data_IF_927902622259
#
_entry.id   IF_927902622259
#
_cell.length_a   1.000
_cell.length_b   1.000
_cell.length_c   1.000
_cell.angle_alpha   90.00
_cell.angle_beta   90.00
_cell.angle_gamma   90.00
#
_symmetry.space_group_name_H-M   'P 1'
#
loop_
_entity.id
_entity.type
_entity.pdbx_description
1 polymer ?
#
# COMPACT_ATOMS: atom_id res chain seq x y z
N UNK A 1 -11.76 -33.28 39.10
CA UNK A 1 -12.32 -32.35 38.12
C UNK A 1 -10.87 -31.38 37.66
N UNK A 2 -10.83 -31.63 36.76
CA UNK A 2 -9.55 -31.12 35.88
C UNK A 2 -10.31 -29.59 34.51
N UNK A 3 -9.44 -28.37 35.19
CA UNK A 3 -10.09 -27.29 34.16
C UNK A 3 -9.15 -27.09 33.32
N UNK A 4 -9.14 -27.39 32.29
CA UNK A 4 -8.51 -27.12 30.88
C UNK A 4 -8.59 -25.89 30.46
N UNK A 5 -8.27 -25.00 30.95
CA UNK A 5 -8.60 -23.44 30.15
C UNK A 5 -6.87 -23.65 28.59
N UNK A 6 -7.57 -23.61 27.78
CA UNK A 6 -7.08 -23.52 26.14
C UNK A 6 -6.99 -21.39 26.33
N UNK A 7 -5.85 -20.64 26.58
CA UNK A 7 -5.24 -20.02 26.07
C UNK A 7 -4.69 -19.68 25.15
N UNK A 8 -4.70 -20.23 23.60
CA UNK A 8 -3.51 -19.94 22.74
C UNK A 8 -3.81 -18.59 22.38
N UNK A 9 -3.14 -17.93 22.88
CA UNK A 9 -2.47 -16.76 22.30
C UNK A 9 -1.84 -16.75 21.10
N UNK A 10 -1.76 -16.70 20.33
CA UNK A 10 -1.39 -16.48 18.67
C UNK A 10 -0.48 -15.30 18.97
N UNK A 11 0.42 -15.26 19.10
CA UNK A 11 1.15 -14.20 19.17
C UNK A 11 1.91 -15.01 17.87
N UNK A 12 1.38 -14.44 16.71
CA UNK A 12 1.99 -14.72 15.49
C UNK A 12 3.00 -13.95 15.23
N UNK A 13 4.51 -14.27 15.98
CA UNK A 13 5.71 -13.85 15.90
C UNK A 13 5.80 -12.93 14.63
N UNK A 14 5.83 -11.08 14.39
CA UNK A 14 6.22 -10.57 13.94
C UNK A 14 8.07 -10.72 13.67
N UNK A 15 8.19 -11.67 13.02
CA UNK A 15 9.43 -11.68 12.80
C UNK A 15 9.87 -10.02 12.21
N UNK A 16 11.17 -10.00 13.37
CA UNK A 16 11.84 -8.82 12.99
C UNK A 16 12.51 -9.01 11.63
N UNK A 17 12.01 -8.47 10.84
CA UNK A 17 12.39 -8.15 9.63
C UNK A 17 12.97 -6.62 9.95
N UNK A 18 14.59 -6.90 9.88
CA UNK A 18 15.46 -5.70 9.95
C UNK A 18 14.59 -4.73 9.30
N UNK A 19 14.24 -3.56 9.30
CA UNK A 19 14.00 -2.25 8.51
C UNK A 19 14.39 -2.16 6.86
N UNK A 20 14.59 -3.24 5.94
CA UNK A 20 15.03 -3.60 4.60
C UNK A 20 14.12 -2.75 4.11
N UNK A 21 14.07 -1.82 3.65
CA UNK A 21 13.74 -1.26 3.32
C UNK A 21 12.19 -1.32 2.94
N UNK A 22 10.85 -1.77 3.65
CA UNK A 22 9.91 -1.59 2.82
C UNK A 22 9.50 -1.50 1.24
N UNK A 23 9.90 -0.14 0.93
CA UNK A 23 10.43 0.58 -0.33
C UNK A 23 10.62 -0.64 -1.38
N UNK A 24 11.66 -1.53 -0.63
CA UNK A 24 13.01 -1.96 -1.87
C UNK A 24 12.26 -2.40 -3.19
N UNK A 25 10.99 -2.92 -2.89
CA UNK A 25 9.82 -3.54 -4.04
C UNK A 25 9.34 -2.48 -4.64
N UNK A 26 9.66 -0.79 -4.81
CA UNK A 26 9.60 -0.22 -5.51
C UNK A 26 10.64 0.29 -6.52
N UNK A 27 10.68 0.17 -7.70
CA UNK A 27 11.73 1.06 -8.44
C UNK A 27 11.40 2.38 -8.41
N UNK A 28 12.99 3.21 -8.64
CA UNK A 28 12.43 4.37 -8.46
C UNK A 28 12.62 5.32 -10.00
N UNK A 29 11.52 5.35 -10.17
CA UNK A 29 10.99 6.29 -11.69
C UNK A 29 10.01 7.11 -12.10
N UNK A 30 10.52 7.98 -12.06
CA UNK A 30 10.06 9.05 -12.48
C UNK A 30 8.92 9.43 -13.98
N UNK A 31 9.15 8.77 -14.68
CA UNK A 31 9.12 8.38 -16.17
C UNK A 31 7.65 7.42 -15.83
N UNK A 32 7.89 6.24 -14.97
CA UNK A 32 6.98 5.32 -15.12
C UNK A 32 5.62 6.06 -14.34
N UNK A 33 6.02 6.71 -13.02
CA UNK A 33 5.12 7.42 -11.98
C UNK A 33 4.07 8.07 -12.51
N UNK A 34 4.88 8.86 -13.23
CA UNK A 34 4.44 9.87 -14.54
C UNK A 34 3.28 9.46 -15.64
N UNK A 35 3.64 8.51 -16.12
CA UNK A 35 3.03 7.67 -16.95
C UNK A 35 1.37 6.82 -16.73
N UNK A 36 1.86 6.35 -15.39
CA UNK A 36 0.88 5.30 -14.70
C UNK A 36 -0.11 6.42 -13.78
N UNK A 37 0.45 7.31 -13.38
CA UNK A 37 -0.58 8.34 -12.53
C UNK A 37 -0.90 9.26 -13.41
N UNK A 38 -0.77 9.50 -15.17
CA UNK A 38 -1.51 10.28 -15.82
C UNK A 38 -3.30 9.28 -15.92
N UNK A 39 -3.64 10.69 -15.91
CA UNK A 39 -5.19 10.09 -15.66
C UNK A 39 -5.89 10.27 -17.54
N UNK A 40 -5.43 10.50 -18.10
CA UNK A 40 -5.81 11.09 -19.75
C UNK A 40 -5.31 9.62 -20.67
N UNK A 41 -4.21 9.29 -20.22
CA UNK A 41 -3.76 7.86 -21.27
C UNK A 41 -3.29 6.55 -20.08
N UNK A 42 -4.00 6.14 -19.17
CA UNK A 42 -2.94 5.23 -18.48
C UNK A 42 -2.96 4.31 -18.80
N UNK A 43 -2.07 3.43 -18.71
CA UNK A 43 -1.58 2.22 -19.24
C UNK A 43 -3.05 0.96 -18.88
N UNK A 44 -2.58 -0.09 -19.66
CA UNK A 44 -3.85 -0.99 -18.89
C UNK A 44 -3.44 -2.01 -18.11
N UNK A 45 -3.82 -2.61 -17.15
CA UNK A 45 -3.78 -3.05 -16.27
C UNK A 45 -4.55 -2.57 -14.59
N UNK A 46 -4.40 -3.41 -13.58
CA UNK A 46 -4.70 -2.85 -12.24
C UNK A 46 -3.68 -2.13 -11.42
N UNK A 47 -4.05 -1.17 -10.79
CA UNK A 47 -2.75 -0.49 -10.27
C UNK A 47 -3.68 1.12 -9.35
N UNK A 48 -2.81 0.74 -8.26
CA UNK A 48 -3.38 2.35 -7.78
C UNK A 48 -2.13 3.18 -7.56
N UNK A 49 -2.78 4.61 -8.02
CA UNK A 49 -1.65 5.60 -7.68
C UNK A 49 -1.74 6.18 -6.26
N UNK A 50 -1.02 6.90 -5.69
CA UNK A 50 -0.64 7.10 -4.22
C UNK A 50 -0.06 8.55 -4.40
N UNK A 51 -0.41 9.57 -3.34
CA UNK A 51 0.19 10.81 -2.91
C UNK A 51 0.31 10.61 -1.66
N UNK A 52 1.75 10.87 -1.55
CA UNK A 52 2.59 11.64 0.14
C UNK A 52 2.74 12.28 0.27
N UNK A 53 2.35 13.43 1.21
CA UNK A 53 3.30 14.72 2.05
C UNK A 53 4.48 14.29 2.37
N UNK A 54 5.26 14.00 1.47
CA UNK A 54 7.22 13.67 2.09
C UNK A 54 7.53 13.10 1.06
N UNK A 55 8.38 11.94 1.60
CA UNK A 55 9.05 11.11 0.93
C UNK A 55 8.46 9.62 1.51
N UNK A 56 7.87 8.91 1.12
CA UNK A 56 7.38 7.94 1.60
C UNK A 56 8.41 6.84 1.70
N UNK A 57 9.64 6.58 1.12
CA UNK A 57 10.65 5.67 1.41
C UNK A 57 10.89 5.71 3.06
N UNK A 58 11.10 6.98 3.74
CA UNK A 58 11.40 7.42 5.04
C UNK A 58 10.40 7.20 6.08
N UNK A 59 8.88 6.72 5.45
CA UNK A 59 7.79 6.44 6.30
C UNK A 59 7.28 4.88 6.17
N UNK A 60 7.44 4.86 4.93
CA UNK A 60 6.88 3.46 4.66
C UNK A 60 7.99 2.19 5.16
N UNK A 61 6.92 1.73 6.98
CA UNK A 61 6.98 0.67 7.95
C UNK A 61 7.09 -0.80 7.77
N UNK A 62 5.97 -0.70 6.89
CA UNK A 62 5.74 -2.58 6.18
C UNK A 62 5.20 -2.07 4.63
N UNK A 63 5.27 -3.61 4.01
CA UNK A 63 4.85 -4.29 2.60
C UNK A 63 5.02 -5.15 2.61
N UNK A 64 3.41 -5.91 1.73
CA UNK A 64 3.46 -7.40 1.83
C UNK A 64 4.37 -7.28 0.72
N UNK A 65 4.35 -9.17 0.97
CA UNK A 65 5.54 -9.78 0.46
C UNK A 65 5.42 -9.72 -1.71
N UNK A 66 4.08 -9.59 -1.93
CA UNK A 66 4.13 -9.65 -3.26
C UNK A 66 3.75 -8.12 -3.63
N UNK A 67 3.89 -7.06 -3.13
CA UNK A 67 3.73 -5.56 -3.16
C UNK A 67 5.05 -5.55 -4.50
N UNK A 68 4.54 -4.51 -5.33
CA UNK A 68 5.63 -3.98 -6.05
C UNK A 68 5.20 -2.88 -7.26
N UNK A 69 5.57 -2.13 -7.88
CA UNK A 69 5.98 -0.84 -8.35
C UNK A 69 6.68 0.03 -8.26
N UNK A 70 6.21 1.32 -8.77
CA UNK A 70 7.09 2.37 -9.05
C UNK A 70 7.06 3.91 -7.89
N UNK A 71 8.34 4.38 -7.70
CA UNK A 71 7.99 5.49 -6.87
C UNK A 71 8.70 6.41 -7.52
N UNK A 72 8.28 8.07 -7.58
CA UNK A 72 9.39 9.00 -8.07
C UNK A 72 10.89 9.62 -7.45
N UNK A 73 11.63 10.05 -7.77
CA UNK A 73 12.76 10.31 -7.09
C UNK A 73 12.37 11.37 -5.92
N UNK A 74 11.26 12.08 -6.27
CA UNK A 74 11.09 12.66 -4.70
C UNK A 74 10.04 11.86 -3.91
N UNK A 75 9.66 10.79 -3.60
CA UNK A 75 8.89 10.19 -2.86
C UNK A 75 7.47 10.24 -2.50
N UNK A 76 7.44 11.13 -2.93
CA UNK A 76 5.54 12.09 -2.82
C UNK A 76 4.73 11.21 -3.84
N UNK A 77 5.11 10.49 -4.82
CA UNK A 77 4.00 9.78 -5.47
C UNK A 77 4.78 8.48 -5.67
N UNK A 78 3.50 7.49 -6.18
CA UNK A 78 3.89 5.91 -6.31
C UNK A 78 2.97 5.73 -6.91
N UNK A 79 3.38 4.46 -7.49
CA UNK A 79 2.36 2.99 -7.87
C UNK A 79 2.12 2.04 -7.74
N UNK A 80 1.31 1.32 -7.01
CA UNK A 80 1.16 0.13 -6.78
C UNK A 80 0.63 -0.68 -7.30
N UNK A 81 1.09 -2.22 -8.04
CA UNK A 81 0.76 -2.54 -9.27
C UNK A 81 -0.09 -3.94 -8.75
N UNK A 82 -0.74 -4.34 -9.33
CA UNK A 82 -1.85 -5.36 -8.18
C UNK A 82 -2.16 -6.35 -9.41
N UNK A 83 -1.68 -7.39 -8.54
CA UNK A 83 -1.33 -8.82 -9.48
C UNK A 83 -2.30 -9.49 -8.54
N UNK A 84 -3.98 -9.34 -8.69
CA UNK A 84 -4.68 -10.07 -8.29
C UNK A 84 -5.29 -10.96 -6.90
N UNK A 85 -3.92 -10.28 -5.93
CA UNK A 85 -4.03 -10.91 -4.23
C UNK A 85 -4.18 -9.40 -3.56
N UNK A 86 -4.62 -9.44 -2.48
CA UNK A 86 -4.66 -8.23 -1.25
C UNK A 86 -3.33 -7.87 -1.44
N UNK A 87 -3.31 -6.64 -1.28
CA UNK A 87 -1.92 -5.84 -1.31
C UNK A 87 -2.42 -4.83 -0.21
N UNK A 88 -1.35 -4.91 0.99
CA UNK A 88 -1.61 -3.98 2.11
C UNK A 88 0.13 -3.40 2.26
N UNK A 89 0.18 -2.15 2.87
CA UNK A 89 1.04 -1.86 3.60
C UNK A 89 0.77 -0.74 4.58
N UNK A 90 2.10 -0.34 5.17
CA UNK A 90 1.73 0.42 6.82
C UNK A 90 2.91 1.52 6.49
N UNK A 91 2.54 2.84 7.10
CA UNK A 91 3.21 3.80 6.87
C UNK A 91 3.61 4.02 8.42
N UNK A 92 3.92 4.83 9.30
CA UNK A 92 4.42 5.43 10.20
C UNK A 92 2.81 6.11 11.05
N UNK A 93 1.87 6.05 10.07
CA UNK A 93 0.46 6.74 10.42
C UNK A 93 -0.54 5.95 9.90
N UNK A 94 -0.14 5.30 9.00
CA UNK A 94 -1.47 4.88 8.12
C UNK A 94 -1.52 2.89 7.80
N UNK A 95 -2.39 2.44 8.25
CA UNK A 95 -2.25 1.18 7.23
C UNK A 95 -3.54 1.44 6.17
N UNK A 96 -2.92 0.76 4.64
CA UNK A 96 -3.46 0.72 3.26
C UNK A 96 -3.52 -1.00 2.90
N UNK A 97 -5.05 -1.31 2.77
CA UNK A 97 -5.35 -2.09 2.25
C UNK A 97 -6.14 -1.74 0.62
N UNK A 98 -5.39 -2.86 -0.55
CA UNK A 98 -5.51 -2.46 -1.82
C UNK A 98 -6.04 -4.23 -2.51
N UNK A 99 -7.60 -4.29 -2.74
CA UNK A 99 -8.30 -5.21 -2.63
C UNK A 99 -9.15 -5.36 -4.18
N UNK A 100 -9.12 -6.17 -4.32
CA UNK A 100 -9.68 -6.70 -5.80
C UNK A 100 -11.19 -6.51 -5.60
N UNK A 101 -11.69 -5.38 -6.50
CA UNK A 101 -13.32 -5.17 -6.58
C UNK A 101 -13.67 -4.62 -8.20
N UNK A 102 -14.65 -4.62 -8.87
CA UNK A 102 -14.81 -4.20 -10.36
C UNK A 102 -16.05 -3.47 -10.35
N UNK A 103 -15.63 -1.82 -11.18
CA UNK A 103 -14.63 -1.72 -12.10
C UNK A 103 -13.32 -1.37 -11.67
N UNK A 104 -13.40 -1.02 -10.49
CA UNK A 104 -11.59 -0.78 -9.89
C UNK A 104 -11.73 -1.45 -8.61
N UNK A 105 -10.16 -1.22 -7.87
CA UNK A 105 -9.82 -2.05 -6.90
C UNK A 105 -10.57 -0.90 -5.95
N UNK A 106 -10.79 -1.71 -4.56
CA UNK A 106 -10.77 -1.07 -3.52
C UNK A 106 -9.76 -0.83 -2.54
N UNK A 107 -9.66 0.37 -1.91
CA UNK A 107 -8.62 0.82 -1.29
C UNK A 107 -9.12 1.46 -0.12
N UNK A 108 -8.92 0.26 1.61
CA UNK A 108 -9.28 1.24 2.65
C UNK A 108 -8.27 1.76 3.06
N UNK A 109 -8.13 2.41 4.03
CA UNK A 109 -7.10 3.14 4.81
C UNK A 109 -7.63 3.32 6.17
N UNK A 110 -6.79 2.43 7.28
CA UNK A 110 -7.22 3.34 8.75
C UNK A 110 -5.67 3.61 8.77
N UNK A 111 -5.96 5.09 9.87
CA UNK A 111 -5.08 6.06 10.17
C UNK A 111 -4.70 5.88 11.78
N UNK A 112 -3.93 5.63 12.56
CA UNK A 112 -3.58 5.96 13.66
C UNK A 112 -4.38 6.38 14.49
N UNK A 113 -5.12 7.40 14.38
CA UNK A 113 -6.16 7.80 15.22
C UNK A 113 -7.42 6.99 14.93
N UNK A 114 -7.51 5.90 14.60
CA UNK A 114 -8.57 4.52 14.14
C UNK A 114 -9.63 5.23 13.18
N UNK A 115 -9.39 6.30 12.43
CA UNK A 115 -10.50 6.95 11.35
C UNK A 115 -9.99 5.66 9.86
N UNK A 116 -11.32 5.25 9.63
CA UNK A 116 -11.25 4.46 8.47
C UNK A 116 -11.97 5.42 7.21
N UNK A 117 -11.36 5.34 5.65
CA UNK A 117 -11.69 5.44 4.82
C UNK A 117 -11.10 4.36 3.74
N UNK A 118 -12.56 4.65 2.73
CA UNK A 118 -12.75 3.87 1.76
C UNK A 118 -12.28 4.77 0.35
N UNK A 119 -11.68 4.32 -0.63
CA UNK A 119 -11.73 4.61 -2.27
C UNK A 119 -11.59 3.99 -3.21
N UNK A 120 -12.02 4.26 -4.53
CA UNK A 120 -11.80 3.78 -5.44
C UNK A 120 -10.73 3.84 -6.27
N UNK A 121 -9.74 3.02 -6.32
CA UNK A 121 -8.24 2.99 -6.87
C UNK A 121 -8.39 2.48 -8.66
N UNK A 122 -9.25 3.42 -9.12
CA UNK A 122 -9.43 3.53 -10.65
C UNK A 122 -7.94 3.82 -11.50
N UNK A 123 -7.95 3.12 -12.45
CA UNK A 123 -6.83 3.71 -13.25
C UNK A 123 -6.49 5.03 -13.66
N UNK A 124 -7.76 5.86 -13.99
CA UNK A 124 -8.24 7.29 -14.17
C UNK A 124 -8.12 8.23 -13.13
N UNK A 125 -8.07 7.44 -11.74
CA UNK A 125 -8.47 8.09 -10.52
C UNK A 125 -7.64 9.51 -10.30
N UNK A 126 -7.86 10.28 -9.46
CA UNK A 126 -6.74 10.97 -8.75
C UNK A 126 -6.05 10.36 -8.01
N UNK A 127 -4.51 10.47 -7.59
CA UNK A 127 -3.80 9.85 -6.70
C UNK A 127 -4.59 9.51 -5.28
N UNK A 128 -4.66 8.94 -4.30
CA UNK A 128 -5.31 8.48 -3.59
C UNK A 128 -4.09 9.34 -1.99
N UNK A 129 -4.33 10.20 -1.37
CA UNK A 129 -3.93 10.81 -0.30
C UNK A 129 -3.09 10.11 0.96
N UNK A 130 -2.45 9.60 1.10
CA UNK A 130 -1.94 9.07 2.36
C UNK A 130 -1.38 9.50 3.39
N UNK A 131 -0.65 9.19 4.26
CA UNK A 131 -0.32 9.63 5.35
C UNK A 131 0.81 8.98 6.36
#
# INVERSE_FOLDING_TARGET
>A
MFFTSLCIFFLTCFSSVLAGNAMRRFATNDNLVGRYCNRYDPPQGQFVCFQYIGNIRDHMTSTDASMHGYVNSAGNRFVVMFDGKTEAFSTDRMDVVISYSVPCLEVSTLDSGGDSREYQGCSWSPPILVY
#
